data_IF_050585293087
#
_entry.id   IF_050585293087
#
_cell.length_a   1.000
_cell.length_b   1.000
_cell.length_c   1.000
_cell.angle_alpha   90.00
_cell.angle_beta   90.00
_cell.angle_gamma   90.00
#
_symmetry.space_group_name_H-M   'P 1'
#
loop_
_entity.id
_entity.type
_entity.pdbx_description
1 polymer ?
#
# COMPACT_ATOMS: atom_id res chain seq x y z
N UNK A 1 -24.21 8.69 -0.95
CA UNK A 1 -22.40 9.27 0.21
C UNK A 1 -22.44 8.92 0.99
N UNK A 2 -21.49 8.73 1.44
CA UNK A 2 -20.73 7.84 3.17
C UNK A 2 -19.77 8.29 3.16
N UNK A 3 -19.54 9.50 4.31
CA UNK A 3 -18.28 10.08 4.92
C UNK A 3 -18.03 8.57 5.65
N UNK A 4 -16.21 9.21 5.50
CA UNK A 4 -15.72 8.01 5.88
C UNK A 4 -14.68 9.18 7.11
N UNK A 5 -13.43 8.22 7.69
CA UNK A 5 -12.31 9.50 8.39
C UNK A 5 -12.12 10.17 7.30
N UNK A 6 -10.78 11.17 7.85
CA UNK A 6 -10.22 12.14 7.32
C UNK A 6 -11.01 13.17 6.54
N UNK A 7 -12.56 13.21 6.86
CA UNK A 7 -13.66 14.18 5.56
C UNK A 7 -13.47 13.52 4.35
N UNK A 8 -13.03 12.10 3.77
CA UNK A 8 -13.02 11.38 2.40
C UNK A 8 -14.52 10.98 2.46
N UNK A 9 -14.97 10.28 0.90
CA UNK A 9 -16.19 10.30 0.70
C UNK A 9 -16.48 8.93 0.25
N UNK A 10 -16.78 8.20 0.16
CA UNK A 10 -17.27 7.10 -0.43
C UNK A 10 -18.88 7.06 -1.24
N UNK A 11 -18.53 6.23 -2.14
CA UNK A 11 -19.91 6.11 -2.75
C UNK A 11 -19.58 4.77 -4.04
N UNK A 12 -20.74 4.40 -4.37
CA UNK A 12 -20.66 3.09 -4.85
C UNK A 12 -21.91 2.75 -5.81
N UNK A 13 -21.27 2.30 -6.76
CA UNK A 13 -21.82 2.96 -8.53
C UNK A 13 -22.74 1.48 -8.84
N UNK A 14 -23.29 0.53 -7.57
CA UNK A 14 -24.32 -0.32 -7.75
C UNK A 14 -24.67 -0.43 -5.97
N UNK A 15 -25.85 -1.74 -5.78
CA UNK A 15 -25.98 -2.15 -4.95
C UNK A 15 -24.42 -3.16 -4.21
N UNK A 16 -23.62 -2.30 -2.98
CA UNK A 16 -22.67 -2.89 -2.04
C UNK A 16 -23.04 -3.59 -0.72
N UNK A 17 -22.45 -4.47 -0.63
CA UNK A 17 -22.98 -5.07 0.90
C UNK A 17 -22.54 -3.64 1.86
N UNK A 18 -23.44 -4.18 3.03
CA UNK A 18 -23.29 -3.03 3.97
C UNK A 18 -22.45 -3.53 4.98
N UNK A 19 -21.93 -4.47 4.97
CA UNK A 19 -20.82 -5.37 5.72
C UNK A 19 -19.26 -5.43 5.38
N UNK A 20 -19.31 -4.91 3.90
CA UNK A 20 -18.37 -4.71 3.20
C UNK A 20 -17.93 -3.21 3.89
N UNK A 21 -18.64 -2.64 3.63
CA UNK A 21 -18.40 -1.21 3.91
C UNK A 21 -18.60 -0.72 5.72
N UNK A 22 -19.06 -1.35 6.56
CA UNK A 22 -18.49 -1.44 8.04
C UNK A 22 -17.76 -2.21 8.43
N UNK A 23 -17.43 -2.88 7.99
CA UNK A 23 -16.07 -3.91 8.65
C UNK A 23 -14.95 -3.85 8.01
N UNK A 24 -14.97 -3.54 6.70
CA UNK A 24 -13.19 -3.79 5.90
C UNK A 24 -13.14 -2.76 5.43
N UNK A 25 -13.89 -1.17 5.05
CA UNK A 25 -13.64 -0.30 4.39
C UNK A 25 -13.57 0.54 5.05
N UNK A 26 -14.32 1.03 6.22
CA UNK A 26 -14.19 1.62 7.03
C UNK A 26 -13.26 1.58 8.28
N UNK A 27 -12.75 0.43 8.33
CA UNK A 27 -11.57 0.16 9.62
C UNK A 27 -10.86 0.72 8.87
N UNK A 28 -10.31 -0.16 7.82
CA UNK A 28 -8.53 0.08 7.19
C UNK A 28 -8.88 1.35 6.52
N UNK A 29 -9.70 2.47 6.32
CA UNK A 29 -9.56 3.91 6.33
C UNK A 29 -9.23 4.39 7.47
N UNK A 30 -9.42 4.12 8.65
CA UNK A 30 -9.64 4.72 9.72
C UNK A 30 -8.32 4.30 10.43
N UNK A 31 -7.52 3.19 10.09
CA UNK A 31 -6.41 3.08 9.90
C UNK A 31 -5.26 3.93 9.34
N UNK A 32 -5.73 4.52 8.25
CA UNK A 32 -4.57 5.41 7.54
C UNK A 32 -4.28 6.46 8.92
N UNK A 33 -2.69 6.99 8.70
CA UNK A 33 -2.88 8.04 9.60
C UNK A 33 -3.11 9.11 9.58
N UNK A 34 -3.42 10.36 9.92
CA UNK A 34 -3.68 11.57 9.48
C UNK A 34 -2.76 12.55 9.12
N UNK A 35 -1.51 12.04 8.98
CA UNK A 35 -0.60 12.95 8.39
C UNK A 35 -0.29 12.58 6.64
N UNK A 36 -0.59 11.02 6.86
CA UNK A 36 -0.52 10.21 5.57
C UNK A 36 -1.77 10.35 4.63
N UNK A 37 -2.82 10.50 5.19
CA UNK A 37 -4.55 11.69 4.72
C UNK A 37 -3.84 13.08 4.37
N UNK A 38 -3.30 13.18 5.18
CA UNK A 38 -2.97 15.11 4.77
C UNK A 38 -2.23 15.48 3.45
N UNK A 39 -1.46 14.35 3.50
CA UNK A 39 -0.59 14.44 2.50
C UNK A 39 -0.64 14.04 1.43
N UNK A 40 -2.21 13.14 0.99
CA UNK A 40 -2.97 12.61 -0.51
C UNK A 40 -4.00 13.71 -0.48
N UNK A 41 -4.44 14.59 0.63
CA UNK A 41 -5.68 15.71 0.76
C UNK A 41 -6.96 15.23 0.52
N UNK A 42 -7.67 15.81 0.28
CA UNK A 42 -9.30 15.09 -0.48
C UNK A 42 -9.34 13.67 -1.19
N UNK A 43 -9.27 13.08 -0.75
CA UNK A 43 -10.37 11.27 -1.31
C UNK A 43 -11.70 11.03 -1.66
N UNK A 44 -11.93 10.28 -2.57
CA UNK A 44 -13.13 10.08 -3.12
C UNK A 44 -12.89 8.78 -3.47
N UNK A 45 -13.27 7.81 -2.79
CA UNK A 45 -13.90 5.99 -2.84
C UNK A 45 -15.02 6.25 -3.20
N UNK A 46 -15.03 5.14 -4.83
CA UNK A 46 -15.51 4.40 -5.55
C UNK A 46 -15.69 3.05 -5.89
N UNK A 47 -17.06 2.54 -5.05
CA UNK A 47 -17.02 0.84 -5.29
C UNK A 47 -17.57 0.52 -6.13
N UNK A 48 -17.37 -0.38 -7.43
CA UNK A 48 -17.64 -0.68 -8.38
C UNK A 48 -17.98 -2.05 -8.67
N UNK A 49 -18.54 -3.20 -9.78
CA UNK A 49 -18.82 -4.40 -10.00
C UNK A 49 -17.33 -4.19 -10.33
N UNK A 50 -17.43 -3.85 -11.89
CA UNK A 50 -15.59 -4.49 -12.36
C UNK A 50 -15.26 -2.96 -13.10
N UNK A 51 -14.07 -3.12 -13.02
CA UNK A 51 -12.84 -1.72 -14.13
C UNK A 51 -12.38 -2.15 -15.18
N UNK A 52 -13.15 -1.89 -16.54
CA UNK A 52 -12.32 -2.71 -17.38
C UNK A 52 -11.54 -3.58 -17.88
N UNK A 53 -12.03 -4.69 -17.49
CA UNK A 53 -11.87 -6.42 -17.35
C UNK A 53 -11.64 -7.03 -15.84
N UNK A 54 -11.28 -8.02 -15.76
CA UNK A 54 -10.92 -8.97 -14.23
C UNK A 54 -9.66 -8.65 -14.14
N UNK A 55 -8.71 -8.08 -14.72
CA UNK A 55 -7.53 -7.65 -14.03
C UNK A 55 -7.23 -6.42 -13.68
N UNK A 56 -7.78 -5.68 -13.57
CA UNK A 56 -8.21 -4.43 -13.19
C UNK A 56 -8.77 -4.44 -11.95
N UNK A 57 -8.10 -4.60 -10.68
CA UNK A 57 -8.33 -4.31 -9.26
C UNK A 57 -9.10 -3.50 -8.84
N UNK A 58 -8.12 -2.12 -9.09
CA UNK A 58 -8.23 -0.77 -8.60
C UNK A 58 -7.30 0.65 -9.63
N UNK A 59 -8.07 1.77 -9.79
CA UNK A 59 -7.46 2.65 -10.27
C UNK A 59 -7.65 3.99 -9.48
N UNK A 60 -6.58 5.00 -9.67
CA UNK A 60 -7.27 5.87 -9.01
C UNK A 60 -6.43 7.08 -9.89
N UNK A 61 -7.12 8.49 -10.36
CA UNK A 61 -6.93 9.98 -10.86
C UNK A 61 -6.90 10.70 -10.19
N UNK A 62 -6.06 11.56 -10.59
CA UNK A 62 -6.10 13.20 -9.77
C UNK A 62 -7.63 13.98 -10.26
N UNK A 63 -8.15 14.96 -9.26
CA UNK A 63 -8.93 15.57 -9.19
C UNK A 63 -8.30 16.76 -8.55
N UNK A 64 -8.83 17.93 -9.31
CA UNK A 64 -8.71 19.39 -8.81
C UNK A 64 -7.98 19.66 -7.17
N UNK A 65 -9.28 19.17 -6.25
CA UNK A 65 -9.08 19.33 -5.39
C UNK A 65 -8.68 17.61 -4.69
N UNK A 66 -8.02 16.75 -4.92
CA UNK A 66 -7.32 15.56 -4.24
C UNK A 66 -7.46 14.46 -5.45
N UNK A 67 -8.17 13.36 -4.78
CA UNK A 67 -7.65 12.09 -5.99
C UNK A 67 -9.51 11.34 -5.85
N UNK A 68 -9.64 10.81 -6.12
CA UNK A 68 -10.26 9.56 -6.72
C UNK A 68 -9.77 7.75 -6.71
N UNK A 69 -10.11 7.45 -6.09
CA UNK A 69 -9.76 6.36 -5.96
C UNK A 69 -11.42 4.98 -6.59
N UNK A 70 -10.52 4.42 -7.85
CA UNK A 70 -11.80 2.95 -7.55
C UNK A 70 -11.25 1.86 -7.63
N UNK A 71 -12.22 0.98 -6.78
CA UNK A 71 -12.11 -0.33 -6.77
C UNK A 71 -13.11 -1.11 -7.21
N UNK A 72 -12.80 -2.31 -7.75
CA UNK A 72 -13.60 -3.24 -8.32
C UNK A 72 -13.83 -4.29 -7.38
N UNK A 73 -15.42 -4.64 -6.90
CA UNK A 73 -15.86 -5.64 -5.94
C UNK A 73 -16.45 -6.89 -6.27
N UNK A 74 -16.27 -7.29 -7.41
CA UNK A 74 -17.21 -8.34 -7.77
C UNK A 74 -16.43 -9.62 -7.89
N UNK A 75 -17.09 -10.61 -7.26
CA UNK A 75 -15.62 -11.82 -7.07
C UNK A 75 -14.89 -11.39 -6.22
N UNK A 76 -14.37 -10.67 -5.40
CA UNK A 76 -13.38 -10.72 -4.61
C UNK A 76 -13.85 -10.93 -2.92
N UNK A 77 -12.71 -11.22 -2.39
CA UNK A 77 -12.80 -11.12 -0.57
C UNK A 77 -12.94 -9.96 -0.18
N UNK A 78 -14.09 -9.40 0.42
CA UNK A 78 -13.71 -8.19 1.51
C UNK A 78 -12.69 -7.68 2.14
N UNK A 79 -11.97 -8.49 2.60
CA UNK A 79 -10.34 -8.68 3.27
C UNK A 79 -9.76 -7.93 1.81
N UNK A 80 -9.09 -8.67 0.79
CA UNK A 80 -9.22 -8.30 -0.24
C UNK A 80 -9.17 -7.05 -1.07
N UNK A 81 -10.29 -6.42 -1.21
CA UNK A 81 -11.00 -5.07 -1.70
C UNK A 81 -10.57 -4.23 -1.07
N UNK A 82 -10.32 -4.09 0.66
CA UNK A 82 -9.77 -3.40 1.20
C UNK A 82 -8.37 -3.31 1.22
N UNK A 83 -7.32 -4.10 1.07
CA UNK A 83 -6.30 -4.14 0.51
C UNK A 83 -5.62 -3.88 -0.23
N UNK A 84 -6.79 -4.07 -1.38
CA UNK A 84 -6.62 -3.10 -2.99
C UNK A 84 -6.72 -1.54 -2.89
N UNK A 85 -7.66 -1.60 -2.03
CA UNK A 85 -7.79 0.12 -1.71
C UNK A 85 -6.47 1.19 -1.03
N UNK A 86 -5.79 0.09 -0.24
CA UNK A 86 -4.54 0.51 0.62
C UNK A 86 -3.41 0.86 -0.64
N UNK A 87 -3.79 -0.45 -1.32
CA UNK A 87 -2.34 -0.40 -2.53
C UNK A 87 -2.78 0.87 -3.59
N UNK A 88 -4.09 0.86 -3.87
CA UNK A 88 -4.51 2.00 -4.79
C UNK A 88 -4.24 3.52 -3.89
N UNK A 89 -4.35 3.67 -2.79
CA UNK A 89 -3.70 4.97 -1.94
C UNK A 89 -2.71 5.47 -1.81
N UNK A 90 -1.49 3.90 -1.91
CA UNK A 90 -0.16 3.92 -1.78
C UNK A 90 0.58 4.56 -3.34
N UNK A 91 -0.13 4.01 -4.22
CA UNK A 91 -0.12 4.03 -5.41
C UNK A 91 -0.21 5.89 -5.85
N UNK A 92 -1.12 6.33 -5.17
CA UNK A 92 -1.17 8.28 -4.93
C UNK A 92 -0.75 8.79 -4.15
N UNK A 93 -0.18 7.94 -3.14
CA UNK A 93 0.43 8.75 -2.37
C UNK A 93 2.06 8.88 -2.81
N UNK A 94 2.41 7.86 -3.19
CA UNK A 94 4.16 7.68 -4.16
C UNK A 94 3.85 9.38 -4.84
N UNK A 95 3.21 9.79 -5.66
CA UNK A 95 3.22 10.70 -6.60
C UNK A 95 3.25 12.18 -5.86
N UNK A 96 2.69 11.63 -4.68
CA UNK A 96 2.50 13.08 -3.63
C UNK A 96 3.77 13.18 -2.66
N UNK A 97 4.59 12.06 -2.75
CA UNK A 97 5.82 12.43 -2.21
C UNK A 97 6.75 13.67 -1.92
N UNK A 98 7.25 13.79 -0.83
CA UNK A 98 8.02 15.01 -1.14
C UNK A 98 9.09 15.01 -1.59
N UNK A 99 10.18 15.64 -2.25
CA UNK A 99 11.45 15.07 -2.52
C UNK A 99 12.41 14.60 -1.97
N UNK A 100 12.65 14.75 -0.24
CA UNK A 100 13.21 14.54 0.77
C UNK A 100 12.63 12.61 1.33
N UNK A 101 11.22 12.43 1.17
CA UNK A 101 10.84 11.50 1.62
C UNK A 101 11.00 10.18 0.09
N UNK A 102 10.76 10.77 -1.37
CA UNK A 102 11.38 9.86 -1.94
C UNK A 102 12.21 9.46 -2.13
N UNK A 103 13.47 10.64 -2.05
CA UNK A 103 15.10 9.90 -1.90
C UNK A 103 15.25 9.17 -0.78
N UNK A 104 14.92 9.22 0.28
CA UNK A 104 14.34 8.30 1.22
C UNK A 104 14.44 6.77 0.96
N UNK A 105 13.21 6.89 0.29
CA UNK A 105 12.85 5.50 -0.08
C UNK A 105 13.76 4.84 -1.06
N UNK A 106 13.91 5.73 -2.09
CA UNK A 106 15.12 5.25 -2.99
C UNK A 106 16.41 4.73 -2.75
N UNK A 107 16.66 5.80 -1.49
CA UNK A 107 17.68 5.18 -0.70
C UNK A 107 17.79 3.58 -0.09
N UNK A 108 16.73 3.32 0.63
CA UNK A 108 16.20 2.07 0.95
C UNK A 108 16.38 0.77 0.01
N UNK A 109 15.91 1.33 -1.15
CA UNK A 109 15.68 0.48 -2.15
C UNK A 109 17.11 -0.22 -2.90
N UNK A 110 17.85 1.05 -2.86
CA UNK A 110 19.57 0.77 -3.58
C UNK A 110 20.23 0.24 -2.23
N UNK A 111 19.73 0.25 -1.01
CA UNK A 111 20.74 -0.97 -0.06
C UNK A 111 19.93 -1.86 -0.20
N UNK A 112 18.90 -2.37 -0.57
CA UNK A 112 18.15 -3.44 -0.54
C UNK A 112 18.40 -4.39 -2.38
N UNK A 113 18.84 -3.81 -3.29
CA UNK A 113 19.23 -3.93 -4.57
C UNK A 113 20.72 -4.60 -4.03
N UNK A 114 21.67 -3.55 -3.65
CA UNK A 114 22.79 -3.82 -3.32
C UNK A 114 23.06 -5.54 -2.66
N UNK A 115 22.05 -5.41 -1.67
CA UNK A 115 22.05 -6.85 -0.85
C UNK A 115 21.94 -8.25 -1.18
N UNK A 116 21.35 -7.92 -2.84
CA UNK A 116 20.65 -9.06 -3.74
C UNK A 116 19.19 -9.19 -3.00
N UNK A 117 18.56 -8.50 -2.51
CA UNK A 117 17.11 -8.99 -1.77
C UNK A 117 16.31 -9.55 -2.79
N UNK A 118 15.78 -10.62 -2.91
CA UNK A 118 15.01 -11.16 -3.84
C UNK A 118 13.58 -10.67 -3.59
N UNK A 119 13.22 -10.61 -2.65
CA UNK A 119 11.75 -11.09 -2.12
C UNK A 119 11.01 -9.90 -2.47
N UNK A 120 9.22 -9.26 -2.29
CA UNK A 120 8.77 -7.86 -1.95
C UNK A 120 7.62 -8.41 -1.29
N UNK A 121 6.94 -7.02 -0.89
CA UNK A 121 5.88 -6.83 0.28
C UNK A 121 4.38 -7.83 -0.77
N UNK A 122 4.63 -7.33 -2.15
CA UNK A 122 3.46 -7.79 -3.19
C UNK A 122 3.59 -7.94 -4.53
N UNK A 123 3.26 -9.22 -4.73
CA UNK A 123 3.11 -9.77 -6.50
C UNK A 123 3.42 -8.93 -7.17
N UNK A 124 3.19 -7.80 -7.67
CA UNK A 124 3.66 -6.16 -8.32
C UNK A 124 4.56 -5.82 -8.35
N UNK A 125 4.90 -5.54 -7.24
CA UNK A 125 6.68 -5.32 -6.98
C UNK A 125 7.05 -6.51 -7.29
N UNK A 126 7.14 -7.71 -6.69
CA UNK A 126 8.36 -8.85 -7.46
C UNK A 126 8.40 -8.55 -9.10
N UNK A 127 7.23 -8.41 -9.87
CA UNK A 127 7.08 -8.12 -11.34
C UNK A 127 7.97 -7.25 -11.82
N UNK A 128 7.51 -6.11 -11.16
CA UNK A 128 8.69 -4.82 -11.43
C UNK A 128 9.80 -5.27 -11.30
N UNK A 129 10.48 -5.74 -10.09
CA UNK A 129 11.46 -5.57 -9.34
C UNK A 129 12.08 -6.89 -10.55
N UNK A 130 11.67 -7.69 -11.06
CA UNK A 130 12.22 -8.94 -11.78
C UNK A 130 12.55 -8.16 -13.15
N UNK A 131 11.36 -7.36 -13.73
CA UNK A 131 11.60 -6.77 -14.76
C UNK A 131 12.43 -5.47 -14.80
N UNK A 132 13.07 -4.99 -13.97
CA UNK A 132 13.98 -3.98 -13.71
C UNK A 132 15.07 -4.52 -13.78
N UNK A 133 15.34 -5.70 -13.19
CA UNK A 133 16.57 -6.27 -13.32
C UNK A 133 16.79 -7.51 -14.24
N UNK A 134 16.15 -7.88 -15.22
CA UNK A 134 15.58 -8.46 -16.47
C UNK A 134 17.34 -8.39 -17.76
N UNK A 135 17.67 -6.92 -17.19
CA UNK A 135 19.19 -7.04 -18.10
C UNK A 135 20.15 -5.44 -17.56
N UNK A 136 21.08 -5.24 -18.20
CA UNK A 136 21.57 -4.35 -18.07
C UNK A 136 20.86 -2.98 -18.37
N UNK A 137 20.29 -3.30 -19.45
CA UNK A 137 19.13 -1.98 -20.57
C UNK A 137 18.04 -1.64 -19.62
N UNK A 138 17.73 -2.55 -18.69
CA UNK A 138 16.24 -2.61 -18.04
C UNK A 138 16.90 -2.33 -16.78
N UNK A 139 17.38 -2.36 -16.21
CA UNK A 139 18.27 -1.36 -15.24
C UNK A 139 18.79 0.10 -15.14
N UNK A 140 19.25 0.21 -16.09
CA UNK A 140 19.27 1.57 -16.82
C UNK A 140 18.07 2.53 -16.98
N UNK A 141 16.84 1.55 -17.11
CA UNK A 141 15.62 2.46 -17.35
C UNK A 141 14.97 3.28 -16.24
N UNK A 142 14.93 4.60 -16.42
CA UNK A 142 14.43 5.90 -15.57
C UNK A 142 12.86 5.10 -15.30
N UNK A 143 12.52 4.90 -16.63
CA UNK A 143 11.04 4.09 -16.54
C UNK A 143 10.37 2.99 -15.40
N UNK A 144 11.40 1.98 -15.54
CA UNK A 144 11.14 0.79 -15.16
C UNK A 144 11.58 0.80 -13.57
N UNK A 145 12.69 1.36 -13.31
CA UNK A 145 13.34 2.14 -11.97
C UNK A 145 11.64 2.90 -11.32
N UNK A 146 11.21 4.19 -12.00
CA UNK A 146 9.84 4.16 -11.57
C UNK A 146 9.05 3.71 -11.23
N UNK A 147 7.93 2.66 -11.94
CA UNK A 147 7.52 1.28 -11.89
C UNK A 147 7.63 0.74 -10.59
N UNK A 148 8.89 0.05 -10.58
CA UNK A 148 9.16 -0.54 -9.22
C UNK A 148 9.25 -0.27 -7.94
N UNK A 149 9.76 1.19 -7.95
CA UNK A 149 9.80 2.29 -6.71
C UNK A 149 7.96 2.43 -6.34
N UNK A 150 6.74 2.67 -7.41
CA UNK A 150 5.62 2.95 -7.06
C UNK A 150 5.24 1.50 -6.54
N UNK A 151 5.81 0.77 -7.56
CA UNK A 151 4.52 -0.73 -7.04
C UNK A 151 5.44 -1.14 -5.17
N UNK A 152 6.82 -0.83 -4.98
CA UNK A 152 7.25 -1.31 -4.06
C UNK A 152 6.77 -0.90 -2.82
N UNK A 153 6.44 1.01 -3.33
CA UNK A 153 6.04 1.92 -2.02
C UNK A 153 4.63 1.19 -1.58
N UNK A 154 3.40 1.44 -2.62
CA UNK A 154 2.60 1.34 -2.47
C UNK A 154 2.06 0.06 -2.00
N UNK A 155 2.65 -1.11 -2.32
CA UNK A 155 2.64 -2.40 -0.91
C UNK A 155 3.19 -1.88 0.34
N UNK A 156 4.62 -1.31 0.57
CA UNK A 156 4.97 -1.12 1.98
C UNK A 156 3.48 0.25 2.59
N UNK A 157 3.10 0.99 1.86
CA UNK A 157 2.60 1.89 2.32
C UNK A 157 0.65 0.94 3.46
N UNK A 158 0.25 -0.02 1.83
CA UNK A 158 -1.13 -0.98 2.07
C UNK A 158 -0.45 -1.92 3.48
N UNK A 159 0.92 -2.06 3.12
CA UNK A 159 1.42 -3.35 4.65
C UNK A 159 1.62 -2.48 5.89
N UNK A 160 1.88 -1.14 5.60
CA UNK A 160 2.06 -0.04 6.82
C UNK A 160 0.95 0.16 7.24
N UNK A 161 -0.36 0.22 7.16
CA UNK A 161 -1.90 0.33 7.11
C UNK A 161 -2.29 -0.88 7.81
N UNK A 162 -2.01 -2.08 7.10
CA UNK A 162 -2.69 -3.31 7.52
C UNK A 162 -2.19 -3.73 8.70
N UNK A 163 -1.03 -3.10 9.08
CA UNK A 163 -0.64 -3.47 10.29
C UNK A 163 -1.41 -2.75 11.22
N UNK A 164 -1.61 -1.73 11.17
CA UNK A 164 -2.53 -0.53 11.88
C UNK A 164 -3.78 -0.97 11.77
N UNK A 165 -4.52 -1.64 11.28
CA UNK A 165 -5.35 -2.25 10.95
C UNK A 165 -6.25 -3.51 12.01
N UNK A 166 -5.14 -4.00 11.77
CA UNK A 166 -5.21 -5.66 12.58
C UNK A 166 -4.12 -6.37 12.71
N UNK A 167 -4.16 -7.58 13.77
CA UNK A 167 -2.73 -8.10 13.50
C UNK A 167 -2.62 -8.90 12.14
N UNK A 168 -1.05 -8.66 11.86
CA UNK A 168 -0.87 -9.49 10.78
C UNK A 168 -0.05 -10.32 10.67
N UNK A 169 0.19 -11.61 9.93
CA UNK A 169 1.04 -12.71 10.41
C UNK A 169 2.19 -12.30 9.14
N UNK A 170 3.60 -12.38 9.44
CA UNK A 170 4.59 -12.10 8.68
C UNK A 170 4.27 -13.81 7.82
N UNK A 171 4.23 -13.24 6.16
CA UNK A 171 4.30 -14.55 5.20
C UNK A 171 5.91 -14.91 5.17
N UNK A 172 6.22 -15.94 5.14
CA UNK A 172 8.07 -16.51 4.87
C UNK A 172 7.48 -16.81 3.31
N UNK A 173 9.13 -16.79 2.62
CA UNK A 173 9.54 -17.49 1.15
C UNK A 173 10.22 -16.66 0.51
N UNK A 174 11.19 -17.26 0.03
CA UNK A 174 12.16 -16.88 -1.14
C UNK A 174 11.28 -15.90 -2.04
N UNK A 175 10.33 -15.94 -2.67
CA UNK A 175 9.35 -14.50 -2.96
C UNK A 175 9.33 -13.21 -2.45
N UNK A 176 8.98 -13.43 -0.74
CA UNK A 176 8.17 -12.33 0.15
C UNK A 176 10.30 -11.47 0.73
N UNK A 177 9.52 -10.75 0.90
CA UNK A 177 10.35 -9.31 1.75
C UNK A 177 10.99 -10.16 2.80
N UNK A 178 12.16 -10.30 3.29
CA UNK A 178 12.68 -10.67 4.73
C UNK A 178 12.37 -9.56 5.84
N UNK A 179 12.06 -10.51 7.04
CA UNK A 179 10.78 -9.23 8.04
C UNK A 179 12.18 -8.38 8.56
N UNK A 180 13.49 -8.06 8.32
CA UNK A 180 13.98 -7.42 8.42
C UNK A 180 14.30 -6.09 7.84
N UNK A 181 14.05 -6.16 6.71
CA UNK A 181 13.34 -4.96 5.45
C UNK A 181 12.46 -4.71 5.23
N UNK A 182 11.28 -5.64 5.83
CA UNK A 182 10.20 -5.11 5.90
C UNK A 182 9.65 -4.66 7.07
N UNK A 183 10.35 -4.43 8.03
CA UNK A 183 10.51 -3.83 9.68
C UNK A 183 11.32 -2.61 8.84
N UNK A 184 12.41 -2.15 8.34
CA UNK A 184 12.90 -0.90 8.06
C UNK A 184 11.89 -0.25 7.36
N UNK A 185 11.39 -0.70 6.44
CA UNK A 185 10.24 -0.02 5.66
C UNK A 185 8.90 0.44 6.46
N UNK A 186 8.57 -0.31 7.12
CA UNK A 186 7.42 0.36 8.39
C UNK A 186 7.82 1.64 9.55
N UNK A 187 9.13 1.16 9.84
CA UNK A 187 9.59 2.07 10.72
C UNK A 187 10.31 3.27 9.85
N UNK A 188 10.16 3.40 8.36
CA UNK A 188 10.77 4.89 7.63
C UNK A 188 9.46 5.26 7.55
N UNK A 189 7.78 4.81 7.20
CA UNK A 189 6.70 5.30 7.13
C UNK A 189 6.28 5.81 8.57
N UNK A 190 6.54 4.77 9.63
CA UNK A 190 6.15 5.82 10.78
C UNK A 190 6.61 6.86 11.20
N UNK A 191 7.76 6.79 11.01
CA UNK A 191 8.76 8.44 11.07
C UNK A 191 8.09 9.39 10.08
N UNK A 192 7.74 8.88 9.11
CA UNK A 192 6.66 9.76 8.11
C UNK A 192 5.20 10.18 8.77
N UNK A 193 4.75 9.20 8.98
CA UNK A 193 3.24 9.44 9.55
C UNK A 193 3.28 8.35 10.52
N UNK A 194 3.20 9.12 11.86
CA UNK A 194 3.01 8.04 13.10
C UNK A 194 1.63 7.93 13.15
N UNK A 195 1.35 7.05 13.61
CA UNK A 195 -0.12 6.16 13.71
C UNK A 195 -0.65 6.92 14.67
N UNK A 196 -2.13 7.23 14.52
CA UNK A 196 -3.13 8.08 15.02
C UNK A 196 -3.71 8.08 16.44
N UNK A 197 -2.97 6.46 16.63
CA UNK A 197 -3.45 5.63 17.95
C UNK A 197 -2.43 4.76 18.59
N UNK A 198 -1.74 4.91 19.54
CA UNK A 198 -1.16 3.40 19.81
C UNK A 198 -0.91 2.18 19.37
N UNK A 199 -0.80 1.49 18.33
CA UNK A 199 -1.12 0.70 18.08
C UNK A 199 0.61 0.33 17.80
N UNK A 200 1.01 -0.73 19.07
CA UNK A 200 2.22 -1.00 18.30
C UNK A 200 2.38 -2.12 17.19
N UNK A 201 3.24 -1.63 16.15
CA UNK A 201 3.59 -2.27 14.42
C UNK A 201 3.74 -3.77 14.78
N UNK A 202 4.44 -4.32 15.85
CA UNK A 202 5.00 -5.69 16.20
C UNK A 202 4.15 -6.20 16.87
N UNK A 203 4.06 -7.16 16.96
CA UNK A 203 3.17 -8.31 18.62
C UNK A 203 4.23 -7.91 19.44
N UNK A 204 3.77 -7.57 20.75
CA UNK A 204 4.50 -7.42 21.95
C UNK A 204 4.52 -9.40 22.34
N UNK A 205 5.67 -9.41 21.79
CA UNK A 205 6.30 -10.67 22.27
C UNK A 205 6.88 -11.78 21.20
N UNK A 206 7.72 -11.71 20.39
CA UNK A 206 8.48 -12.76 20.03
C UNK A 206 9.81 -13.21 20.86
N UNK A 207 9.68 -13.83 21.73
CA UNK A 207 11.16 -14.37 22.53
C UNK A 207 11.56 -15.39 21.31
N UNK A 208 13.04 -15.14 21.60
CA UNK A 208 13.77 -15.86 21.10
C UNK A 208 13.57 -16.91 21.76
N UNK A 209 13.26 -18.29 21.35
CA UNK A 209 13.29 -19.49 21.90
C UNK A 209 14.69 -20.37 21.33
N UNK A 210 15.76 -20.09 21.74
CA UNK A 210 16.93 -20.69 21.49
C UNK A 210 16.42 -22.00 21.94
N UNK A 211 17.32 -22.77 20.94
CA UNK A 211 17.09 -24.47 20.89
C UNK A 211 18.27 -24.85 20.03
#
# INVERSE_FOLDING_TARGET
>A
MIRLAHGWRLSAGGEISRALIREFIRPAIRAIPSEMAHQLGACRVLLVSELGGPRIASRWVSTGPGVEITVATEGRDPHDIALELLICFGQALWENLTPDQAKAYWLLLDAELRNNIPGEIDEEAVREKRALLASAISAASRRRLKRYGRASFAATAAEYVHCLWHDVHVIRGPEHLPAFEVRRRLELLARWFPPDREHPLYPKGGETSGG
#
